data_IF_697493485684
#
_entry.id   IF_697493485684
#
_cell.length_a   1.000
_cell.length_b   1.000
_cell.length_c   1.000
_cell.angle_alpha   90.00
_cell.angle_beta   90.00
_cell.angle_gamma   90.00
#
_symmetry.space_group_name_H-M   'P 1'
#
loop_
_entity.id
_entity.type
_entity.pdbx_description
1 polymer ?
#
# COMPACT_ATOMS: atom_id res chain seq x y z
N UNK A 1 46.23 -38.56 29.84
CA UNK A 1 45.38 -38.51 28.33
C UNK A 1 44.06 -37.94 28.06
N UNK A 2 43.76 -36.90 27.33
CA UNK A 2 42.40 -36.36 27.04
C UNK A 2 41.26 -36.28 27.65
N UNK A 3 41.45 -34.91 28.56
CA UNK A 3 40.61 -33.50 28.71
C UNK A 3 40.21 -33.01 27.18
N UNK A 4 39.22 -34.05 26.41
CA UNK A 4 38.41 -33.88 25.23
C UNK A 4 37.04 -34.24 25.40
N UNK A 5 36.41 -33.72 26.62
CA UNK A 5 35.10 -34.07 26.46
C UNK A 5 34.01 -32.76 26.53
N UNK A 6 34.58 -31.77 26.56
CA UNK A 6 33.54 -30.33 27.05
C UNK A 6 34.15 -29.62 26.22
N UNK A 7 34.67 -29.86 24.88
CA UNK A 7 33.90 -29.03 23.39
C UNK A 7 32.52 -28.70 22.44
N UNK A 8 32.57 -30.21 22.41
CA UNK A 8 31.63 -30.83 21.68
C UNK A 8 30.10 -30.63 22.32
N UNK A 9 30.01 -30.27 23.34
CA UNK A 9 28.06 -29.98 23.47
C UNK A 9 28.13 -28.59 23.13
N UNK A 10 29.15 -27.68 23.31
CA UNK A 10 28.87 -26.18 23.37
C UNK A 10 28.84 -25.19 21.86
N UNK A 11 29.25 -26.70 21.05
CA UNK A 11 29.29 -26.16 19.20
C UNK A 11 27.65 -26.51 19.11
N UNK A 12 26.61 -27.35 19.49
CA UNK A 12 25.78 -28.00 19.25
C UNK A 12 24.18 -27.02 19.40
N UNK A 13 24.48 -25.84 19.97
CA UNK A 13 23.70 -25.17 21.10
C UNK A 13 23.55 -23.66 20.07
N UNK A 14 24.82 -23.56 18.93
CA UNK A 14 24.41 -22.11 18.04
C UNK A 14 23.96 -22.33 16.87
N UNK A 15 23.46 -23.27 16.53
CA UNK A 15 22.62 -23.34 15.29
C UNK A 15 21.53 -22.65 15.91
N UNK A 16 21.49 -21.51 16.04
CA UNK A 16 20.06 -20.60 15.79
C UNK A 16 19.36 -20.72 14.31
N UNK A 17 18.36 -21.20 14.42
CA UNK A 17 17.57 -21.31 13.54
C UNK A 17 17.68 -20.05 12.33
N UNK A 18 18.47 -20.55 10.45
CA UNK A 18 18.09 -20.00 9.87
C UNK A 18 16.55 -19.83 9.66
N UNK A 19 16.37 -18.82 9.74
CA UNK A 19 14.74 -18.46 9.47
C UNK A 19 14.95 -18.08 7.99
N UNK A 20 14.83 -19.30 7.25
CA UNK A 20 15.10 -19.08 5.27
C UNK A 20 14.48 -17.20 5.87
N UNK A 21 14.42 -16.10 4.84
CA UNK A 21 14.28 -15.15 4.47
C UNK A 21 13.14 -15.56 3.36
N UNK A 22 12.10 -14.93 4.16
CA UNK A 22 10.73 -15.11 3.53
C UNK A 22 10.99 -15.08 1.64
N UNK A 23 9.72 -16.12 1.01
CA UNK A 23 10.79 -16.00 -0.35
C UNK A 23 9.97 -14.45 -1.05
N UNK A 24 11.32 -14.61 -1.47
CA UNK A 24 11.66 -13.22 -2.43
C UNK A 24 10.08 -13.11 -3.54
N UNK A 25 9.85 -12.30 -3.52
CA UNK A 25 8.55 -11.70 -4.08
C UNK A 25 8.79 -11.84 -5.40
N UNK A 26 7.81 -12.62 -6.14
CA UNK A 26 7.99 -12.83 -7.31
C UNK A 26 8.23 -12.01 -8.39
N UNK A 27 9.20 -12.61 -9.36
CA UNK A 27 9.93 -10.94 -10.34
C UNK A 27 8.61 -10.91 -11.21
N UNK A 28 7.44 -11.39 -11.90
CA UNK A 28 6.56 -11.01 -12.71
C UNK A 28 5.62 -10.26 -11.49
N UNK A 29 5.48 -10.72 -10.44
CA UNK A 29 4.15 -9.78 -9.32
C UNK A 29 5.07 -8.32 -8.94
N UNK A 30 6.18 -8.07 -8.92
CA UNK A 30 7.66 -7.39 -8.52
C UNK A 30 7.23 -6.22 -9.77
N UNK A 31 6.84 -7.00 -11.47
CA UNK A 31 6.99 -6.09 -12.31
C UNK A 31 5.57 -5.55 -13.04
N UNK A 32 4.37 -6.37 -12.58
CA UNK A 32 2.83 -6.07 -12.80
C UNK A 32 2.69 -4.73 -11.59
N UNK A 33 3.01 -5.07 -10.39
CA UNK A 33 3.15 -3.98 -9.15
C UNK A 33 3.63 -2.77 -9.87
N UNK A 34 4.68 -2.43 -9.92
CA UNK A 34 5.36 -1.32 -10.64
C UNK A 34 4.55 -1.22 -11.75
N UNK A 35 4.43 -1.51 -12.19
CA UNK A 35 3.68 -0.87 -13.41
C UNK A 35 1.70 -0.65 -13.56
N UNK A 36 1.61 -1.17 -12.70
CA UNK A 36 -0.01 -0.58 -12.20
C UNK A 36 0.31 0.33 -11.23
N UNK A 37 1.04 0.53 -10.52
CA UNK A 37 1.40 1.83 -9.89
C UNK A 37 1.83 2.86 -10.60
N UNK A 38 2.88 3.09 -11.92
CA UNK A 38 3.01 4.01 -12.41
C UNK A 38 1.84 4.56 -13.81
N UNK A 39 0.96 3.37 -14.35
CA UNK A 39 -0.23 3.50 -14.83
C UNK A 39 -1.40 4.24 -14.31
N UNK A 40 -1.86 3.65 -12.93
CA UNK A 40 -2.89 4.46 -12.00
C UNK A 40 -2.24 6.05 -11.89
N UNK A 41 -1.32 6.16 -11.59
CA UNK A 41 -0.48 7.58 -10.72
C UNK A 41 -0.70 8.52 -12.63
N UNK A 42 -0.46 8.15 -13.60
CA UNK A 42 -0.64 8.71 -14.78
C UNK A 42 -1.83 8.89 -14.92
N UNK A 43 -2.44 8.15 -14.94
CA UNK A 43 -3.97 8.55 -15.26
C UNK A 43 -4.97 9.18 -14.11
N UNK A 44 -4.20 9.68 -12.89
CA UNK A 44 -4.72 10.65 -11.92
C UNK A 44 -4.33 11.55 -12.42
N UNK A 45 -3.21 11.95 -12.65
CA UNK A 45 -2.69 12.90 -13.15
C UNK A 45 -3.29 13.49 -14.48
N UNK A 46 -3.68 12.53 -15.66
CA UNK A 46 -4.60 13.44 -16.93
C UNK A 46 -5.61 12.96 -16.49
N UNK A 47 -6.19 12.58 -15.77
CA UNK A 47 -7.87 13.22 -14.96
C UNK A 47 -8.17 14.19 -14.65
N UNK A 48 -7.06 15.25 -13.78
CA UNK A 48 -7.10 16.45 -13.00
C UNK A 48 -6.26 17.33 -13.98
N UNK A 49 -5.75 16.82 -14.96
CA UNK A 49 -4.77 18.15 -15.84
C UNK A 49 -6.01 19.06 -16.68
N UNK A 50 -5.84 20.34 -16.57
CA UNK A 50 -6.62 21.36 -17.47
C UNK A 50 -7.61 21.47 -16.93
N UNK A 51 -7.87 20.97 -15.56
CA UNK A 51 -9.56 21.79 -14.75
C UNK A 51 -9.34 22.94 -14.06
N UNK A 52 -10.04 23.69 -14.05
CA UNK A 52 -9.98 25.32 -13.17
C UNK A 52 -10.63 24.33 -11.75
N UNK A 53 -10.35 25.42 -11.10
CA UNK A 53 -10.58 25.83 -9.92
C UNK A 53 -12.37 25.59 -9.41
N UNK A 54 -12.83 25.78 -10.45
CA UNK A 54 -14.30 25.65 -10.19
C UNK A 54 -14.68 24.53 -10.89
N UNK A 55 -14.47 23.12 -11.65
CA UNK A 55 -14.26 22.31 -11.93
C UNK A 55 -14.03 21.39 -10.85
N UNK A 56 -12.73 21.75 -10.14
CA UNK A 56 -12.31 20.82 -9.19
C UNK A 56 -13.15 20.66 -7.67
N UNK A 57 -13.74 21.89 -7.97
CA UNK A 57 -14.61 22.23 -6.00
C UNK A 57 -16.03 22.07 -6.41
N UNK A 58 -16.39 22.05 -7.91
CA UNK A 58 -18.08 21.26 -8.17
C UNK A 58 -18.73 20.33 -7.52
N UNK A 59 -19.88 20.08 -6.88
CA UNK A 59 -20.40 19.02 -6.35
C UNK A 59 -21.52 19.20 -7.13
N UNK A 60 -21.62 17.69 -7.55
CA UNK A 60 -23.90 17.93 -7.84
C UNK A 60 -24.96 17.62 -6.67
N UNK A 61 -24.19 17.79 -5.76
CA UNK A 61 -24.98 17.38 -4.31
C UNK A 61 -24.06 17.14 -3.29
N UNK A 62 -24.42 18.16 -2.08
CA UNK A 62 -24.16 18.61 -0.60
C UNK A 62 -23.55 17.09 -0.14
N UNK A 63 -24.10 15.89 -0.29
CA UNK A 63 -23.59 14.80 -0.08
C UNK A 63 -22.82 14.20 -0.72
N UNK A 64 -21.95 14.64 -2.11
CA UNK A 64 -21.00 14.16 -2.63
C UNK A 64 -20.09 15.07 -2.79
N UNK A 65 -18.29 13.68 -2.74
CA UNK A 65 -17.00 14.76 -2.31
C UNK A 65 -17.04 15.38 -3.98
N UNK A 66 -16.47 16.42 -4.49
CA UNK A 66 -16.30 16.97 -5.58
C UNK A 66 -14.47 16.14 -6.19
N UNK A 67 -14.16 16.40 -7.32
CA UNK A 67 -12.72 16.23 -7.85
C UNK A 67 -11.82 16.70 -6.83
N UNK A 68 -11.75 17.50 -6.25
CA UNK A 68 -10.82 17.63 -5.23
C UNK A 68 -10.67 16.63 -3.76
N UNK A 69 -11.72 16.63 -3.29
CA UNK A 69 -11.82 16.24 -1.91
C UNK A 69 -11.68 14.56 -2.83
N UNK A 70 -12.09 13.57 -3.88
CA UNK A 70 -11.71 12.63 -4.14
C UNK A 70 -9.74 12.46 -4.01
N UNK A 71 -9.21 13.13 -4.69
CA UNK A 71 -7.79 13.42 -4.68
C UNK A 71 -7.22 14.02 -3.47
N UNK A 72 -7.93 14.57 -2.47
CA UNK A 72 -7.17 14.66 -1.14
C UNK A 72 -7.44 13.08 -0.45
N UNK A 73 -8.79 12.35 -0.90
CA UNK A 73 -9.13 11.36 -0.31
C UNK A 73 -7.78 10.19 -0.66
N UNK A 74 -7.53 9.75 -2.21
CA UNK A 74 -6.69 9.66 -2.76
C UNK A 74 -5.10 9.36 -1.67
N UNK A 75 -5.01 10.59 -1.68
CA UNK A 75 -3.22 11.24 -0.85
C UNK A 75 -3.60 10.59 0.20
N UNK A 76 -4.33 10.34 0.97
CA UNK A 76 -4.52 10.27 2.62
C UNK A 76 -4.59 8.13 2.67
N UNK A 77 -5.15 8.22 1.53
CA UNK A 77 -5.56 6.42 1.61
C UNK A 77 -4.22 5.62 1.39
N UNK A 78 -3.53 6.39 0.47
CA UNK A 78 -2.43 5.78 -0.45
C UNK A 78 -1.15 5.76 0.79
N UNK A 79 -1.11 6.89 2.01
CA UNK A 79 -0.53 6.94 3.06
C UNK A 79 -0.85 5.74 4.35
N UNK A 80 -2.01 6.26 4.40
CA UNK A 80 -2.71 5.16 5.66
C UNK A 80 -2.17 3.72 4.77
N UNK A 81 -3.34 2.63 3.93
CA UNK A 81 -2.73 2.01 3.56
C UNK A 81 -1.68 1.50 3.83
N UNK A 82 -0.22 1.71 3.05
CA UNK A 82 1.05 1.48 3.35
C UNK A 82 1.12 0.66 4.21
N UNK A 83 1.18 2.30 5.09
CA UNK A 83 1.48 1.70 6.44
C UNK A 83 1.11 0.85 7.45
N UNK A 84 -0.51 0.81 7.03
CA UNK A 84 -0.88 -0.26 7.46
C UNK A 84 -0.52 -1.34 7.51
N UNK A 85 -0.30 -1.81 6.04
CA UNK A 85 0.60 -3.13 5.26
C UNK A 85 1.86 -3.56 5.94
N UNK A 86 2.70 -2.19 6.02
CA UNK A 86 4.04 -2.69 6.77
C UNK A 86 3.68 -2.85 8.22
N UNK A 87 3.00 -2.27 8.78
CA UNK A 87 2.91 -2.70 10.55
C UNK A 87 2.42 -4.07 10.76
N UNK A 88 1.12 -4.22 9.59
CA UNK A 88 0.87 -5.88 9.34
C UNK A 88 1.84 -7.00 9.86
N UNK A 89 2.55 -6.64 8.42
CA UNK A 89 3.78 -7.52 7.90
C UNK A 89 4.72 -7.71 9.00
N UNK A 90 5.42 -6.70 9.61
CA UNK A 90 5.89 -6.95 11.14
C UNK A 90 4.93 -7.45 12.22
N UNK A 91 3.62 -7.67 12.40
CA UNK A 91 3.15 -8.14 13.07
C UNK A 91 3.91 -9.67 13.64
N UNK A 92 3.25 -10.50 14.63
CA UNK A 92 3.61 -11.57 15.07
C UNK A 92 1.96 -12.40 13.94
N UNK A 93 2.33 -13.21 13.64
CA UNK A 93 1.22 -13.68 12.47
C UNK A 93 -0.57 -13.96 13.79
N UNK A 94 -1.10 -13.62 13.19
CA UNK A 94 -2.37 -13.47 13.89
C UNK A 94 -3.44 -15.13 13.09
N UNK A 95 -3.34 -15.55 14.51
CA UNK A 95 -3.98 -17.07 14.80
C UNK A 95 -5.58 -17.57 13.84
N UNK A 96 -5.78 -16.43 14.68
CA UNK A 96 -7.62 -15.75 13.86
C UNK A 96 -7.99 -15.69 12.65
N UNK A 97 -6.60 -15.17 11.68
CA UNK A 97 -6.96 -14.61 10.17
C UNK A 97 -7.20 -16.36 9.26
N UNK A 98 -7.97 -16.30 8.41
CA UNK A 98 -8.02 -17.48 7.82
C UNK A 98 -7.34 -17.13 6.05
N UNK A 99 -6.14 -17.58 6.48
CA UNK A 99 -5.25 -17.60 5.69
C UNK A 99 -5.69 -18.96 4.55
N UNK A 100 -6.65 -19.57 4.41
CA UNK A 100 -7.34 -20.43 3.40
C UNK A 100 -7.91 -19.72 2.22
N UNK A 101 -8.52 -18.79 2.65
CA UNK A 101 -8.49 -17.72 1.14
C UNK A 101 -7.60 -17.20 0.60
N UNK A 102 -7.80 -17.47 -0.53
CA UNK A 102 -6.59 -16.92 -1.25
C UNK A 102 -7.41 -16.04 -2.32
N UNK A 103 -7.12 -14.77 -2.65
CA UNK A 103 -7.50 -13.81 -3.02
C UNK A 103 -7.10 -13.47 -4.48
N UNK A 104 -7.33 -13.32 -5.48
CA UNK A 104 -6.08 -12.80 -6.39
C UNK A 104 -6.40 -11.43 -6.71
N UNK A 105 -4.82 -10.99 -7.22
CA UNK A 105 -4.96 -9.52 -7.23
C UNK A 105 -6.11 -9.04 -8.86
N UNK A 106 -6.93 -9.80 -9.21
CA UNK A 106 -7.61 -9.39 -10.37
C UNK A 106 -8.75 -9.54 -9.61
N UNK A 107 -9.37 -9.94 -8.46
CA UNK A 107 -10.41 -9.98 -7.98
C UNK A 107 -10.24 -8.98 -7.35
N UNK A 108 -9.45 -8.84 -6.48
CA UNK A 108 -9.20 -7.56 -5.80
C UNK A 108 -9.20 -5.82 -6.68
N UNK A 109 -8.78 -5.99 -7.74
CA UNK A 109 -8.85 -4.79 -8.84
C UNK A 109 -9.98 -4.35 -8.98
N UNK A 110 -11.00 -6.01 -9.89
CA UNK A 110 -12.26 -5.72 -10.14
C UNK A 110 -13.42 -5.44 -8.59
N UNK A 111 -12.78 -5.46 -7.91
CA UNK A 111 -13.89 -5.43 -6.77
C UNK A 111 -13.79 -3.74 -6.22
N UNK A 112 -12.59 -3.30 -6.15
CA UNK A 112 -12.16 -1.89 -5.76
C UNK A 112 -12.55 -0.82 -6.85
N UNK A 113 -12.99 -1.05 -7.97
CA UNK A 113 -13.35 -0.27 -9.02
C UNK A 113 -14.89 -0.73 -9.39
N UNK A 114 -15.65 -1.26 -8.54
CA UNK A 114 -17.21 -1.78 -8.69
C UNK A 114 -17.53 -0.91 -7.78
N UNK A 115 -18.62 0.08 -8.57
CA UNK A 115 -19.08 1.22 -7.63
C UNK A 115 -21.11 1.00 -7.38
N UNK A 116 -21.02 -0.49 -7.46
CA UNK A 116 -22.51 -0.57 -7.49
C UNK A 116 -22.85 -0.64 -5.48
N UNK A 117 -21.91 -0.80 -4.99
CA UNK A 117 -21.41 -0.81 -3.31
C UNK A 117 -20.94 0.18 -2.93
N UNK A 118 -21.52 0.97 -2.13
CA UNK A 118 -21.00 2.71 -1.93
C UNK A 118 -20.59 2.44 -0.50
N UNK A 119 -19.04 1.97 0.09
CA UNK A 119 -18.89 1.78 0.94
C UNK A 119 -18.37 3.44 2.05
N UNK A 120 -18.34 3.34 2.99
CA UNK A 120 -18.30 4.88 3.75
C UNK A 120 -17.06 4.79 3.89
N UNK A 121 -16.24 5.64 3.89
CA UNK A 121 -14.56 5.76 4.06
C UNK A 121 -14.74 5.87 5.82
N UNK A 122 -13.52 5.32 6.32
CA UNK A 122 -13.24 5.78 7.75
C UNK A 122 -13.13 7.23 7.85
N UNK A 123 -13.37 7.63 9.22
CA UNK A 123 -12.78 9.12 9.40
C UNK A 123 -11.60 9.46 9.41
N UNK A 124 -10.74 9.24 9.16
CA UNK A 124 -9.44 9.43 9.43
C UNK A 124 -8.49 9.14 7.76
N UNK A 125 -9.58 8.73 6.65
CA UNK A 125 -9.92 9.07 5.20
C UNK A 125 -10.27 10.17 4.59
N UNK A 126 -11.32 10.68 4.88
CA UNK A 126 -12.32 10.97 4.70
C UNK A 126 -11.76 12.60 4.37
N UNK A 127 -11.81 13.46 3.23
CA UNK A 127 -11.62 14.72 2.92
C UNK A 127 -11.48 15.80 4.44
N UNK A 128 -10.88 16.69 4.46
CA UNK A 128 -10.82 17.37 5.22
C UNK A 128 -10.51 18.86 5.05
N UNK A 129 -9.81 18.65 4.17
CA UNK A 129 -9.70 20.53 3.48
C UNK A 129 -7.58 20.45 3.91
N UNK A 130 -7.16 19.54 3.94
CA UNK A 130 -5.77 19.41 4.87
C UNK A 130 -4.83 20.01 4.27
N UNK A 131 -4.80 19.89 2.82
CA UNK A 131 -4.08 20.63 2.07
C UNK A 131 -4.34 22.04 1.36
N UNK A 132 -3.45 22.78 0.95
CA UNK A 132 -4.13 23.79 0.89
C UNK A 132 -4.69 23.98 -0.42
N UNK A 133 -4.59 22.85 -2.01
CA UNK A 133 -5.54 23.02 -3.15
C UNK A 133 -5.06 21.68 -3.71
N UNK A 134 -5.62 21.22 -4.48
CA UNK A 134 -5.53 20.12 -5.33
C UNK A 134 -4.38 19.60 -5.80
N UNK A 135 -3.44 20.46 -6.06
CA UNK A 135 -2.37 20.47 -6.26
C UNK A 135 -1.03 20.21 -5.57
N UNK A 136 -1.44 20.52 -4.19
CA UNK A 136 -0.40 20.06 -3.08
C UNK A 136 -0.85 18.83 -2.31
N UNK A 137 -2.59 18.45 -2.92
CA UNK A 137 -2.63 17.37 -2.51
C UNK A 137 -2.79 15.84 -3.47
N UNK A 138 -2.18 16.36 -4.57
CA UNK A 138 -1.54 15.42 -5.47
C UNK A 138 -0.05 15.26 -5.66
N UNK A 139 0.58 16.36 -5.35
CA UNK A 139 1.84 16.40 -5.04
C UNK A 139 2.19 15.37 -3.67
N UNK A 140 1.16 15.85 -2.66
CA UNK A 140 1.43 14.40 -1.34
C UNK A 140 1.09 12.99 -2.08
N UNK A 141 0.39 12.88 -2.99
CA UNK A 141 0.20 11.48 -3.65
C UNK A 141 1.81 10.91 -4.46
N UNK A 142 1.77 11.56 -5.26
CA UNK A 142 2.65 11.31 -6.37
C UNK A 142 4.05 11.46 -5.37
N UNK A 143 4.47 11.95 -4.23
CA UNK A 143 5.87 12.14 -3.55
C UNK A 143 5.69 10.50 -2.71
N UNK A 144 4.41 10.49 -2.44
CA UNK A 144 4.06 8.68 -1.80
C UNK A 144 4.24 7.66 -2.69
N UNK A 145 3.59 7.82 -3.55
CA UNK A 145 3.21 6.81 -5.09
C UNK A 145 4.62 6.63 -5.20
N UNK A 146 5.85 7.32 -5.61
CA UNK A 146 7.33 6.94 -5.96
C UNK A 146 8.19 6.23 -5.04
N UNK A 147 7.14 6.79 -3.35
CA UNK A 147 8.59 5.86 -2.64
C UNK A 147 8.09 4.84 -2.67
N UNK A 148 6.73 4.49 -2.58
CA UNK A 148 5.85 2.90 -2.79
C UNK A 148 6.64 2.01 -4.39
N UNK A 149 6.90 2.88 -5.20
CA UNK A 149 7.37 1.90 -6.92
C UNK A 149 9.09 2.01 -6.61
N UNK A 150 9.68 2.46 -5.26
CA UNK A 150 10.83 2.55 -5.19
C UNK A 150 11.09 1.49 -4.13
N UNK A 151 10.49 1.34 -3.60
CA UNK A 151 10.56 0.42 -2.17
C UNK A 151 10.39 -1.09 -2.77
N UNK A 152 9.58 -1.44 -3.98
CA UNK A 152 8.91 -2.27 -4.65
C UNK A 152 10.22 -2.68 -5.51
N UNK A 153 10.79 -1.78 -5.66
CA UNK A 153 12.27 -2.31 -6.55
C UNK A 153 13.46 -2.99 -5.69
N UNK A 154 13.58 -2.56 -4.26
CA UNK A 154 14.35 -2.60 -3.73
C UNK A 154 14.13 -3.26 -2.28
N UNK A 155 12.89 -3.51 -1.93
CA UNK A 155 12.52 -4.64 -1.14
C UNK A 155 12.65 -5.98 -1.13
N UNK A 156 13.01 -6.71 -0.30
CA UNK A 156 13.46 -7.79 0.15
C UNK A 156 12.20 -8.62 1.18
N UNK A 157 11.23 -7.87 1.70
CA UNK A 157 10.50 -8.30 2.51
C UNK A 157 9.92 -9.76 1.76
#
# INVERSE_FOLDING_TARGET
MKKIILPIVLIALTMLAFIPAGKDIDKKDRANAIAYFKETKKFLQKEISGLSENQLNWKPADSVWSIANCVEHIAVTENGIFGWAMSTLSAAADSSLDMSKKVTDDEIKTKLIDRSVKNKAPEIFKPSGRFANTREAYKAFEKKRDSLIQYMKTTKD
#
